data_IF_033536812443
#
_entry.id   IF_033536812443
#
_cell.length_a   1.000
_cell.length_b   1.000
_cell.length_c   1.000
_cell.angle_alpha   90.00
_cell.angle_beta   90.00
_cell.angle_gamma   90.00
#
_symmetry.space_group_name_H-M   'P 1'
#
loop_
_entity.id
_entity.type
_entity.pdbx_description
1 polymer ?
#
# COMPACT_ATOMS: atom_id res chain seq x y z
N UNK A 1 -9.22 7.71 -24.68
CA UNK A 1 -7.85 7.80 -24.21
C UNK A 1 -7.87 7.11 -22.42
N UNK A 2 -7.70 6.05 -22.36
CA UNK A 2 -6.94 5.34 -21.20
C UNK A 2 -6.63 6.81 -20.72
N UNK A 3 -7.04 6.96 -19.31
CA UNK A 3 -6.34 8.02 -18.79
C UNK A 3 -5.29 7.25 -17.80
N UNK A 4 -3.84 7.86 -18.23
CA UNK A 4 -2.87 7.14 -17.59
C UNK A 4 -2.68 7.38 -16.29
N UNK A 5 -2.76 5.99 -15.59
CA UNK A 5 -2.71 6.13 -13.86
C UNK A 5 -1.59 6.14 -13.63
N UNK A 6 -1.16 6.77 -12.61
CA UNK A 6 0.70 6.74 -12.29
C UNK A 6 0.35 6.75 -10.67
N UNK A 7 1.22 5.88 -10.29
CA UNK A 7 1.41 5.76 -8.84
C UNK A 7 2.64 6.22 -8.61
N UNK A 8 3.18 6.70 -7.54
CA UNK A 8 4.31 7.03 -6.75
C UNK A 8 3.86 6.82 -5.27
N UNK A 9 5.07 5.99 -4.97
CA UNK A 9 5.45 6.36 -3.06
C UNK A 9 6.33 7.75 -3.04
N UNK A 10 5.57 8.00 -2.08
CA UNK A 10 6.36 9.49 -1.28
C UNK A 10 7.25 8.99 -0.27
N UNK A 11 6.51 8.35 0.40
CA UNK A 11 7.62 6.96 1.31
C UNK A 11 7.19 6.07 1.54
N UNK A 12 7.23 5.39 2.70
CA UNK A 12 7.07 4.22 3.16
C UNK A 12 5.37 4.13 3.55
N UNK A 13 4.98 4.91 3.82
CA UNK A 13 3.20 4.67 4.10
C UNK A 13 2.50 5.56 3.20
N UNK A 14 3.05 6.35 2.41
CA UNK A 14 1.94 7.25 1.97
C UNK A 14 2.54 7.25 -0.04
N UNK A 15 1.18 7.02 -0.34
CA UNK A 15 1.14 6.94 -2.05
C UNK A 15 0.70 8.34 -2.80
N UNK A 16 0.74 8.64 -3.71
CA UNK A 16 0.20 9.37 -4.55
C UNK A 16 -0.31 8.58 -5.95
N UNK A 17 -1.57 9.17 -6.03
CA UNK A 17 -2.14 7.99 -7.01
C UNK A 17 -2.52 9.30 -8.06
N UNK A 18 -2.47 9.31 -9.48
CA UNK A 18 -2.85 10.37 -10.41
C UNK A 18 -3.77 9.62 -11.33
N UNK A 19 -4.97 9.49 -12.13
CA UNK A 19 -5.87 9.13 -12.84
C UNK A 19 -7.12 9.08 -12.24
N UNK A 20 -8.21 8.06 -12.82
CA UNK A 20 -9.39 8.05 -12.47
C UNK A 20 -10.38 6.45 -12.13
N UNK A 21 -9.04 5.31 -11.54
CA UNK A 21 -9.53 4.18 -11.14
C UNK A 21 -11.16 4.60 -9.89
N UNK A 22 -11.92 3.41 -10.67
CA UNK A 22 -12.86 3.21 -10.16
C UNK A 22 -13.00 3.06 -8.70
N UNK A 23 -12.14 1.90 -8.50
CA UNK A 23 -11.43 1.68 -7.25
C UNK A 23 -10.04 1.23 -6.89
N UNK A 24 -9.42 1.71 -5.66
CA UNK A 24 -7.87 1.39 -5.25
C UNK A 24 -7.84 0.09 -4.28
N UNK A 25 -7.09 -0.90 -3.87
CA UNK A 25 -6.46 -1.54 -3.55
C UNK A 25 -5.40 -1.26 -2.86
N UNK A 26 -4.93 -0.81 -1.42
CA UNK A 26 -3.62 -0.39 -1.11
C UNK A 26 -3.23 -1.95 0.03
N UNK A 27 -2.15 -2.39 -0.10
CA UNK A 27 -1.60 -3.23 0.37
C UNK A 27 -0.45 -2.60 1.47
N UNK A 28 -0.55 -3.24 2.22
CA UNK A 28 0.52 -2.20 3.52
C UNK A 28 0.83 -3.79 4.88
N UNK A 29 2.01 -3.89 5.12
CA UNK A 29 1.91 -4.79 6.25
C UNK A 29 3.05 -3.55 7.67
N UNK A 30 2.70 -3.87 8.75
CA UNK A 30 3.09 -4.21 9.90
C UNK A 30 3.97 -4.79 10.61
N UNK A 31 4.49 -4.33 11.82
CA UNK A 31 4.61 -5.25 13.38
C UNK A 31 3.78 -4.69 13.88
N UNK A 32 3.24 -5.60 14.86
CA UNK A 32 2.09 -5.94 15.64
C UNK A 32 3.10 -5.14 17.54
N UNK A 33 2.21 -5.02 18.48
CA UNK A 33 3.03 -4.67 19.58
C UNK A 33 3.84 -6.13 19.94
N UNK A 34 3.48 -7.31 19.43
CA UNK A 34 3.78 -8.86 19.84
C UNK A 34 5.20 -8.66 18.79
N UNK A 35 5.56 -7.74 18.32
CA UNK A 35 6.46 -7.58 16.97
C UNK A 35 5.98 -8.74 15.91
N UNK A 36 4.98 -9.18 15.41
CA UNK A 36 4.45 -10.31 14.88
C UNK A 36 3.92 -9.33 13.39
N UNK A 37 4.04 -9.88 12.50
CA UNK A 37 3.82 -9.04 11.06
C UNK A 37 2.36 -9.08 10.60
N UNK A 38 1.69 -8.08 10.69
CA UNK A 38 0.16 -8.33 10.56
C UNK A 38 0.43 -7.36 8.92
N UNK A 39 -0.77 -7.84 7.82
CA UNK A 39 -1.35 -7.28 6.70
C UNK A 39 -2.03 -7.16 6.65
N UNK A 40 -2.18 -5.97 5.32
CA UNK A 40 -3.94 -5.34 5.10
C UNK A 40 -3.44 -5.61 3.77
N UNK A 41 -5.35 -6.05 3.00
CA UNK A 41 -5.05 -5.31 1.55
C UNK A 41 -6.92 -5.07 1.23
N UNK A 42 -6.69 -4.06 1.67
CA UNK A 42 -8.67 -3.68 1.75
C UNK A 42 -8.44 -2.23 0.43
N UNK A 43 -9.91 -1.89 -0.07
CA UNK A 43 -10.02 -1.09 -0.74
C UNK A 43 -10.35 0.29 0.03
N UNK A 44 -9.75 1.03 -0.54
CA UNK A 44 -9.68 2.65 -0.21
C UNK A 44 -10.43 3.74 -0.93
N UNK A 45 -11.37 3.07 -2.14
CA UNK A 45 -11.95 3.99 -3.00
C UNK A 45 -11.67 4.08 -4.22
N UNK A 46 -12.52 4.96 -5.16
CA UNK A 46 -11.73 5.32 -6.43
C UNK A 46 -11.13 6.74 -6.14
N UNK A 47 -10.48 7.13 -7.57
CA UNK A 47 -9.65 8.39 -7.62
C UNK A 47 -10.30 8.52 -8.16
N UNK A 48 -10.33 10.52 -8.61
CA UNK A 48 -10.38 11.34 -9.24
C UNK A 48 -9.86 12.45 -10.05
N UNK A 49 -8.85 12.44 -10.89
CA UNK A 49 -7.54 13.34 -10.91
C UNK A 49 -6.67 12.98 -10.14
N UNK A 50 -6.47 13.02 -8.83
CA UNK A 50 -5.47 13.02 -7.90
C UNK A 50 -5.97 12.68 -6.21
N UNK A 51 -5.20 11.73 -5.84
CA UNK A 51 -5.28 11.46 -4.25
C UNK A 51 -3.91 11.09 -4.05
N UNK A 52 -3.55 12.02 -2.63
CA UNK A 52 -2.36 11.41 -1.81
C UNK A 52 -3.16 10.71 -0.68
N UNK A 53 -2.80 9.29 -0.30
CA UNK A 53 -3.31 8.42 0.89
C UNK A 53 -2.22 7.91 1.70
N UNK A 54 -2.22 7.94 3.17
CA UNK A 54 -1.37 7.51 4.01
C UNK A 54 -1.64 6.29 4.22
N UNK A 55 -1.05 5.08 4.72
CA UNK A 55 -1.82 3.64 5.17
C UNK A 55 -2.67 4.22 6.72
N UNK A 56 -2.31 4.78 7.37
CA UNK A 56 -2.70 5.03 8.40
C UNK A 56 -4.22 5.78 8.69
N UNK A 57 -4.01 6.89 7.67
CA UNK A 57 -5.29 7.65 6.94
C UNK A 57 -6.33 6.35 6.87
N UNK A 58 -5.88 5.27 5.63
CA UNK A 58 -6.68 4.75 5.31
C UNK A 58 -7.02 3.57 6.14
N UNK A 59 -6.53 2.72 7.11
CA UNK A 59 -6.33 1.81 8.15
C UNK A 59 -6.63 1.93 9.22
N UNK A 60 -6.02 3.10 10.05
CA UNK A 60 -5.87 3.45 11.19
C UNK A 60 -4.91 3.42 11.34
N UNK A 61 -4.23 3.37 13.29
CA UNK A 61 -3.30 3.38 13.50
C UNK A 61 -2.12 1.86 13.75
N UNK A 62 -0.65 1.72 13.53
CA UNK A 62 0.05 0.72 13.57
C UNK A 62 0.90 0.78 14.56
N UNK A 63 1.29 -0.68 15.09
CA UNK A 63 2.21 0.08 16.39
C UNK A 63 3.64 -0.12 15.56
N UNK A 64 4.14 -0.57 14.58
CA UNK A 64 5.55 -0.50 14.16
C UNK A 64 5.57 -0.36 12.59
N UNK A 65 5.91 0.97 12.23
CA UNK A 65 5.50 1.16 10.19
C UNK A 65 4.55 1.83 10.25
N UNK A 66 3.49 1.25 9.09
CA UNK A 66 3.36 0.72 8.20
C UNK A 66 3.89 0.80 7.15
N UNK A 67 4.29 0.02 6.08
CA UNK A 67 4.61 0.04 4.94
C UNK A 67 4.00 -0.66 3.95
N UNK A 68 3.37 0.30 2.98
CA UNK A 68 3.08 0.05 2.03
C UNK A 68 3.41 -0.80 1.22
N UNK A 69 3.34 -1.95 0.75
CA UNK A 69 4.03 -3.21 -0.41
C UNK A 69 3.61 -3.15 -1.75
N UNK A 70 2.34 -2.23 -1.91
CA UNK A 70 1.32 -2.69 -3.58
C UNK A 70 -0.15 -1.87 -3.72
N UNK A 71 -0.08 -1.50 -4.48
CA UNK A 71 -1.38 -0.52 -5.01
C UNK A 71 -2.08 -0.70 -6.16
N UNK A 72 -3.15 -1.32 -6.16
CA UNK A 72 -3.83 -2.50 -6.82
C UNK A 72 -5.07 -1.31 -7.26
N UNK A 73 -5.30 -1.18 -9.23
CA UNK A 73 -6.61 -0.21 -9.38
C UNK A 73 -7.18 -1.38 -10.24
N UNK A 74 -8.44 -0.79 -10.44
CA UNK A 74 -9.52 -1.69 -11.25
C UNK A 74 -10.58 -0.51 -11.60
N UNK A 75 -10.73 -1.23 -12.66
CA UNK A 75 -11.80 -0.33 -14.15
C UNK A 75 -12.79 -0.82 -14.14
N UNK A 76 -14.15 -0.64 -14.69
CA UNK A 76 -15.23 -0.15 -14.36
C UNK A 76 -15.74 -2.06 -14.94
N UNK A 77 -16.16 -3.32 -13.68
CA UNK A 77 -16.67 -4.28 -14.23
C UNK A 77 -15.76 -5.19 -13.24
N UNK A 78 -14.64 -4.66 -13.52
CA UNK A 78 -13.30 -5.69 -12.53
C UNK A 78 -13.78 -5.86 -11.06
N UNK A 79 -13.85 -7.37 -10.63
CA UNK A 79 -14.52 -7.65 -9.36
C UNK A 79 -13.46 -7.46 -8.55
N UNK A 80 -13.55 -6.24 -7.41
CA UNK A 80 -12.66 -5.45 -6.58
C UNK A 80 -12.02 -6.46 -5.22
N UNK A 81 -10.92 -7.60 -5.38
CA UNK A 81 -10.62 -8.35 -4.97
C UNK A 81 -9.06 -8.18 -5.20
N UNK A 82 -8.49 -8.28 -3.96
CA UNK A 82 -6.84 -8.59 -4.18
C UNK A 82 -6.12 -9.45 -4.72
N UNK A 83 -5.43 -8.86 -5.74
CA UNK A 83 -4.50 -9.58 -6.58
C UNK A 83 -5.48 -9.77 -7.75
N UNK A 84 -6.47 -9.26 -7.99
CA UNK A 84 -7.40 -8.96 -9.04
C UNK A 84 -7.37 -7.69 -10.34
N UNK A 85 -6.37 -6.83 -9.82
CA UNK A 85 -6.29 -5.24 -10.45
C UNK A 85 -5.89 -5.56 -11.85
N UNK A 86 -6.64 -4.60 -12.10
CA UNK A 86 -6.50 -4.11 -13.98
C UNK A 86 -5.12 -3.73 -14.49
N UNK A 87 -4.40 -3.37 -13.07
CA UNK A 87 -3.43 -2.80 -13.27
C UNK A 87 -2.38 -3.11 -11.55
N UNK A 88 -1.23 -3.32 -11.06
CA UNK A 88 -0.55 -3.12 -10.11
C UNK A 88 0.59 -2.66 -9.86
N UNK A 89 1.29 -1.86 -9.02
CA UNK A 89 2.55 -0.90 -9.13
C UNK A 89 3.03 -1.72 -7.32
N UNK A 90 4.23 -2.03 -7.45
CA UNK A 90 4.68 -2.75 -6.08
C UNK A 90 5.64 -1.30 -5.78
N UNK A 91 6.14 -0.89 -4.35
CA UNK A 91 6.88 -0.08 -3.57
C UNK A 91 8.19 -0.53 -4.41
N UNK A 92 8.85 0.13 -5.04
CA UNK A 92 10.09 0.28 -5.46
C UNK A 92 11.34 0.18 -4.25
N UNK A 93 11.00 0.77 -3.11
CA UNK A 93 11.76 1.01 -1.95
C UNK A 93 11.36 -0.06 -0.90
N UNK A 94 10.55 -0.55 -1.15
CA UNK A 94 10.13 -1.85 0.18
C UNK A 94 11.00 -2.29 0.58
N UNK A 95 12.10 -2.78 0.02
CA UNK A 95 13.66 -3.66 0.66
C UNK A 95 13.73 -2.52 1.97
N UNK A 96 14.26 -1.10 1.69
CA UNK A 96 15.01 -0.10 2.47
C UNK A 96 14.15 0.15 3.49
N UNK A 97 12.84 0.10 2.88
CA UNK A 97 11.75 0.88 3.98
C UNK A 97 11.87 -0.35 5.20
N UNK A 98 11.69 -1.64 4.73
CA UNK A 98 11.42 -2.96 6.05
C UNK A 98 12.57 -3.02 6.66
N UNK A 99 13.97 -2.35 5.85
CA UNK A 99 15.33 -2.15 6.67
C UNK A 99 15.15 -0.87 7.26
N UNK A 100 14.70 0.32 7.47
CA UNK A 100 14.61 1.11 8.41
C UNK A 100 13.41 0.66 9.04
N UNK A 101 12.39 0.71 9.39
CA UNK A 101 11.75 0.25 10.44
C UNK A 101 12.21 -0.93 11.07
N UNK A 102 12.49 -2.02 10.57
CA UNK A 102 12.71 -2.70 11.47
C UNK A 102 14.43 -1.92 12.47
N UNK A 103 15.35 -1.73 11.75
CA UNK A 103 16.75 -0.95 12.56
C UNK A 103 16.13 0.16 13.19
N UNK A 104 15.04 0.72 13.14
CA UNK A 104 14.83 1.41 14.33
C UNK A 104 13.87 1.26 15.43
N UNK A 105 13.42 0.41 15.21
CA UNK A 105 12.80 -0.71 16.39
C UNK A 105 13.10 -2.09 16.68
N UNK A 106 13.99 -2.51 16.40
CA UNK A 106 14.83 -3.14 16.80
C UNK A 106 13.67 -4.55 16.86
N UNK A 107 13.44 -4.74 15.32
CA UNK A 107 12.49 -5.74 14.87
C UNK A 107 12.94 -6.93 14.12
N UNK A 108 12.14 -8.44 13.62
CA UNK A 108 12.68 -9.18 13.31
C UNK A 108 12.40 -9.08 11.83
N UNK A 109 12.95 -10.29 10.51
CA UNK A 109 12.75 -10.52 9.35
C UNK A 109 11.25 -10.47 9.38
N UNK A 110 10.47 -9.49 8.24
CA UNK A 110 8.99 -9.50 8.32
C UNK A 110 8.44 -10.91 7.64
N UNK A 111 9.10 -11.69 6.45
CA UNK A 111 8.92 -13.01 6.20
C UNK A 111 10.24 -13.98 6.36
N UNK A 112 9.56 -14.99 6.48
CA UNK A 112 10.87 -16.46 7.03
C UNK A 112 11.97 -16.23 5.82
N UNK A 113 13.06 -16.41 5.76
CA UNK A 113 13.92 -16.51 4.49
C UNK A 113 14.18 -18.54 4.41
#
# INVERSE_FOLDING_TARGET
MADVVSVDFLDCETVRIEGTPVDVILSAFWWDESRTVGTISEPIGGVDGRRVVAASEAFGEFAYGPIVSEVEGFEPGTPRIPGNGDWSVSNPDLEDCVAAVRDRYDLPAPFPT
#
